data_IF_592833485723
#
_entry.id   IF_592833485723
#
_cell.length_a   1.000
_cell.length_b   1.000
_cell.length_c   1.000
_cell.angle_alpha   90.00
_cell.angle_beta   90.00
_cell.angle_gamma   90.00
#
_symmetry.space_group_name_H-M   'P 1'
#
loop_
_entity.id
_entity.type
_entity.pdbx_description
1 polymer ?
#
# COMPACT_ATOMS: atom_id res chain seq x y z
N UNK A 1 -14.64 13.27 12.89
CA UNK A 1 -14.75 12.84 14.33
C UNK A 1 -16.29 12.53 15.12
N UNK A 2 -16.38 11.18 15.75
CA UNK A 2 -17.38 11.27 16.55
C UNK A 2 -17.85 11.44 17.65
N UNK A 3 -16.69 11.82 18.05
CA UNK A 3 -16.62 12.61 19.65
C UNK A 3 -16.80 14.15 19.41
N UNK A 4 -16.62 15.36 20.85
CA UNK A 4 -17.24 16.73 19.91
C UNK A 4 -15.35 17.08 20.04
N UNK A 5 -14.67 16.33 20.73
CA UNK A 5 -13.01 16.84 20.58
C UNK A 5 -12.55 14.85 19.94
N UNK A 6 -12.90 14.30 19.43
CA UNK A 6 -11.79 13.31 18.58
C UNK A 6 -12.57 12.10 17.53
N UNK A 7 -12.40 10.98 17.85
CA UNK A 7 -12.66 9.91 18.17
C UNK A 7 -13.31 9.34 19.21
N UNK A 8 -14.32 7.90 19.40
CA UNK A 8 -14.31 7.34 19.99
C UNK A 8 -13.39 6.22 19.71
N UNK A 9 -12.93 5.01 20.51
CA UNK A 9 -12.16 4.04 20.29
C UNK A 9 -12.89 2.82 19.19
N UNK A 10 -13.92 2.88 19.22
CA UNK A 10 -14.99 2.41 17.95
C UNK A 10 -14.71 2.81 16.84
N UNK A 11 -14.69 3.75 16.32
CA UNK A 11 -14.54 4.86 15.51
C UNK A 11 -12.98 4.51 14.56
N UNK A 12 -12.25 4.71 16.04
CA UNK A 12 -11.17 4.68 15.78
C UNK A 12 -10.58 3.36 15.12
N UNK A 13 -11.62 2.53 15.31
CA UNK A 13 -10.92 0.85 15.21
C UNK A 13 -11.41 0.52 13.44
N UNK A 14 -12.81 1.04 13.31
CA UNK A 14 -12.96 1.51 11.91
C UNK A 14 -12.27 2.39 10.90
N UNK A 15 -11.75 2.79 11.61
CA UNK A 15 -10.69 4.35 10.60
C UNK A 15 -9.50 3.74 10.09
N UNK A 16 -8.89 2.13 11.13
CA UNK A 16 -7.71 1.44 10.83
C UNK A 16 -7.94 0.27 9.50
N UNK A 17 -9.51 -0.59 10.10
CA UNK A 17 -10.05 -1.28 9.17
C UNK A 17 -10.00 -0.74 7.51
N UNK A 18 -10.72 0.54 7.37
CA UNK A 18 -11.10 0.92 6.46
C UNK A 18 -9.69 1.20 5.53
N UNK A 19 -8.78 2.02 6.30
CA UNK A 19 -7.78 1.96 5.82
C UNK A 19 -6.33 0.67 5.26
N UNK A 20 -6.49 -0.45 6.12
CA UNK A 20 -6.54 -1.66 5.63
C UNK A 20 -6.66 -2.23 4.75
N UNK A 21 -8.41 -2.11 4.57
CA UNK A 21 -9.67 -2.21 3.15
C UNK A 21 -8.45 -1.79 2.07
N UNK A 22 -8.38 -0.69 2.04
CA UNK A 22 -8.49 0.57 1.37
C UNK A 22 -6.68 -0.20 0.35
N UNK A 23 -5.43 -0.25 0.98
CA UNK A 23 -4.32 -0.48 0.99
C UNK A 23 -4.41 -2.01 0.09
N UNK A 24 -5.29 -2.80 0.48
CA UNK A 24 -5.72 -4.42 0.47
C UNK A 24 -5.52 -4.51 -1.08
N UNK A 25 -7.16 -3.55 -1.28
CA UNK A 25 -7.47 -3.30 -2.64
C UNK A 25 -6.56 -2.29 -4.03
N UNK A 26 -6.13 -1.67 -3.15
CA UNK A 26 -5.38 -0.47 -4.46
C UNK A 26 -3.74 -0.90 -4.72
N UNK A 27 -3.29 -1.81 -3.73
CA UNK A 27 -2.07 -2.20 -3.36
C UNK A 27 -1.14 -0.76 -3.03
N UNK A 28 0.46 -1.34 -2.97
CA UNK A 28 1.16 -0.38 -2.67
C UNK A 28 1.47 0.53 -4.20
N UNK A 29 0.53 1.11 -4.51
CA UNK A 29 0.76 2.42 -5.59
C UNK A 29 1.11 3.63 -5.61
N UNK A 30 2.20 4.35 -6.73
CA UNK A 30 2.08 5.78 -6.00
C UNK A 30 1.24 6.98 -6.00
N UNK A 31 0.28 6.31 -6.78
CA UNK A 31 -1.26 7.11 -6.02
C UNK A 31 -2.10 7.08 -5.28
N UNK A 32 -1.24 6.52 -3.97
CA UNK A 32 -1.76 5.81 -2.91
C UNK A 32 -1.15 7.07 -1.82
N UNK A 33 -2.27 7.82 -1.43
CA UNK A 33 -1.69 9.47 -0.94
C UNK A 33 -1.24 8.90 0.77
N UNK A 34 -1.30 8.01 1.00
CA UNK A 34 -1.00 7.11 2.42
C UNK A 34 0.43 6.34 2.33
N UNK A 35 0.93 6.66 1.17
CA UNK A 35 2.47 6.08 1.27
C UNK A 35 3.55 6.95 0.65
N UNK A 36 4.06 7.29 1.11
CA UNK A 36 5.18 8.60 0.89
C UNK A 36 5.94 8.11 0.08
N UNK A 37 6.65 8.82 -0.93
CA UNK A 37 7.14 8.62 -2.23
C UNK A 37 8.33 8.08 -1.53
N UNK A 38 9.15 8.59 -0.44
CA UNK A 38 10.66 7.99 0.31
C UNK A 38 10.18 6.09 0.43
N UNK A 39 9.21 5.64 0.41
CA UNK A 39 8.61 4.31 1.12
C UNK A 39 9.67 3.70 -0.68
N UNK A 40 9.26 3.73 -1.48
CA UNK A 40 9.77 3.02 -2.63
C UNK A 40 11.31 3.40 -2.70
N UNK A 41 12.46 4.35 -2.51
CA UNK A 41 13.65 4.90 -1.93
C UNK A 41 14.44 3.08 -1.67
N UNK A 42 14.91 2.75 -3.16
CA UNK A 42 16.26 2.03 -2.57
C UNK A 42 15.58 0.79 -3.55
N UNK A 43 14.26 1.02 -4.15
CA UNK A 43 13.35 -0.39 -4.72
C UNK A 43 14.06 -0.27 -6.09
N UNK A 44 13.77 -1.37 -6.82
CA UNK A 44 14.23 -1.33 -7.89
C UNK A 44 13.49 -0.76 -8.99
N UNK A 45 13.70 0.38 -9.59
CA UNK A 45 12.98 1.11 -11.06
C UNK A 45 12.26 0.53 -12.17
N UNK A 46 11.86 -0.55 -12.21
CA UNK A 46 11.03 -1.37 -13.48
C UNK A 46 10.93 -0.31 -14.65
N UNK A 47 11.48 0.13 -15.75
CA UNK A 47 10.99 1.49 -16.22
C UNK A 47 10.63 0.91 -17.93
N UNK A 48 11.56 -0.40 -18.40
CA UNK A 48 11.19 -1.04 -18.95
C UNK A 48 10.36 -2.72 -19.14
N UNK A 49 9.44 -2.69 -19.77
CA UNK A 49 9.45 -4.38 -20.05
C UNK A 49 8.59 -4.76 -18.80
N UNK A 50 7.44 -4.04 -17.66
CA UNK A 50 7.25 -4.77 -16.92
C UNK A 50 7.06 -6.26 -16.88
N UNK A 51 6.25 -6.76 -17.56
CA UNK A 51 5.86 -7.72 -17.80
C UNK A 51 6.86 -9.19 -17.56
N UNK A 52 8.00 -9.23 -18.06
CA UNK A 52 9.40 -9.83 -18.47
C UNK A 52 9.97 -9.48 -16.99
N UNK A 53 9.67 -8.56 -16.13
CA UNK A 53 10.42 -8.78 -15.00
C UNK A 53 9.69 -8.93 -13.73
N UNK A 54 8.39 -8.90 -13.89
CA UNK A 54 7.32 -9.84 -12.89
C UNK A 54 7.84 -10.88 -13.09
N UNK A 55 7.40 -12.27 -13.98
CA UNK A 55 7.75 -13.32 -14.45
C UNK A 55 9.03 -13.99 -13.56
N UNK A 56 10.21 -13.00 -13.79
CA UNK A 56 11.97 -13.12 -13.30
C UNK A 56 11.50 -13.16 -11.55
N UNK A 57 10.94 -12.16 -11.33
CA UNK A 57 10.44 -12.22 -9.54
C UNK A 57 9.73 -13.12 -9.47
N UNK A 58 8.56 -13.97 -9.93
CA UNK A 58 7.81 -15.03 -9.70
C UNK A 58 9.15 -16.06 -9.98
N UNK A 59 9.38 -16.49 -10.61
CA UNK A 59 10.62 -17.02 -10.89
C UNK A 59 11.36 -17.60 -9.52
N UNK A 60 12.38 -16.07 -9.32
CA UNK A 60 12.73 -16.53 -7.79
C UNK A 60 12.21 -16.49 -6.62
N UNK A 61 11.18 -16.50 -6.67
CA UNK A 61 10.06 -16.60 -5.15
C UNK A 61 9.68 -18.25 -4.99
N UNK A 62 9.52 -18.56 -6.07
CA UNK A 62 9.28 -20.05 -6.54
C UNK A 62 10.11 -21.20 -6.09
N UNK A 63 11.05 -20.57 -6.10
CA UNK A 63 12.27 -21.38 -6.30
C UNK A 63 13.14 -21.23 -4.80
#
# INVERSE_FOLDING_TARGET
MDRENGYSPQRMLQIIRDRCEYIMRRGSTLNNPHIPASYFNGWEKIIDNHASKLRQYLDQYLD
#
